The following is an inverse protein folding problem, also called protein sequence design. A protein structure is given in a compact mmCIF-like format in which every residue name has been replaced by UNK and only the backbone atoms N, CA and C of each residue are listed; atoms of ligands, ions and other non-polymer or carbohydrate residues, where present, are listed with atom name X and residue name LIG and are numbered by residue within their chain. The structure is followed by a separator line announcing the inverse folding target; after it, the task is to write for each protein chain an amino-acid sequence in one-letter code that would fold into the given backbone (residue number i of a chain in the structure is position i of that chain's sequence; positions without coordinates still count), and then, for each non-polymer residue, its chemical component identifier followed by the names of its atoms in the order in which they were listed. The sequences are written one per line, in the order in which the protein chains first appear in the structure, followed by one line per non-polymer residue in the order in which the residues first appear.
data_IF_374421999198
#
_entry.id   IF_374421999198
#
_cell.length_a   1.000
_cell.length_b   1.000
_cell.length_c   1.000
_cell.angle_alpha   90.00
_cell.angle_beta   90.00
_cell.angle_gamma   90.00
#
_symmetry.space_group_name_H-M   'P 1'
#
loop_
_entity.id
_entity.type
_entity.pdbx_description
1 polymer ?
#
# COMPACT_ATOMS: atom_id res chain seq x y z
N UNK A 1 26.61 -17.59 -34.32
CA UNK A 1 25.28 -17.00 -34.54
C UNK A 1 24.88 -16.67 -33.09
N UNK A 2 24.49 -15.68 -32.12
CA UNK A 2 23.74 -15.93 -30.85
C UNK A 2 22.63 -15.88 -30.93
N UNK A 3 21.60 -16.38 -30.68
CA UNK A 3 20.35 -16.09 -30.33
C UNK A 3 20.16 -15.13 -29.85
N UNK A 4 18.77 -14.15 -29.43
CA UNK A 4 18.53 -13.82 -28.84
C UNK A 4 17.81 -13.75 -27.69
N UNK A 5 18.25 -14.21 -26.20
CA UNK A 5 17.27 -14.51 -24.53
C UNK A 5 16.42 -13.76 -24.89
N UNK A 6 15.24 -13.84 -24.61
CA UNK A 6 14.21 -12.98 -24.53
C UNK A 6 13.81 -12.60 -23.27
N UNK A 7 14.47 -11.52 -22.96
CA UNK A 7 14.86 -10.61 -21.65
C UNK A 7 13.00 -10.15 -21.39
N UNK A 8 12.29 -11.07 -20.62
CA UNK A 8 11.03 -10.53 -20.15
C UNK A 8 11.43 -10.37 -19.04
N UNK A 9 11.00 -9.27 -17.86
CA UNK A 9 10.96 -8.71 -16.99
C UNK A 9 11.23 -10.11 -15.30
N UNK A 10 12.25 -10.02 -14.84
CA UNK A 10 11.97 -11.23 -14.16
C UNK A 10 11.12 -11.34 -13.57
N UNK A 11 10.06 -12.56 -12.93
CA UNK A 11 8.84 -13.22 -12.59
C UNK A 11 8.46 -12.21 -11.44
N UNK A 12 9.76 -12.05 -10.43
CA UNK A 12 9.40 -10.95 -9.16
C UNK A 12 8.38 -9.94 -9.16
N UNK A 13 8.83 -9.33 -10.42
CA UNK A 13 8.51 -7.90 -11.11
C UNK A 13 7.28 -7.72 -11.53
N UNK A 14 6.76 -8.89 -12.12
CA UNK A 14 5.88 -9.00 -12.69
C UNK A 14 4.29 -9.34 -11.52
N UNK A 15 4.93 -9.96 -10.41
CA UNK A 15 4.18 -10.60 -9.21
C UNK A 15 4.34 -9.11 -8.54
N UNK A 16 5.20 -8.71 -8.20
CA UNK A 16 5.01 -7.50 -7.63
C UNK A 16 4.36 -6.21 -7.85
N UNK A 17 3.96 -5.74 -9.49
CA UNK A 17 3.13 -4.97 -10.04
C UNK A 17 1.78 -5.82 -9.78
N UNK A 18 1.11 -7.13 -9.92
CA UNK A 18 -0.03 -7.77 -9.54
C UNK A 18 -0.46 -7.67 -7.93
N UNK A 19 0.13 -7.89 -7.47
CA UNK A 19 0.12 -7.69 -5.67
C UNK A 19 0.00 -5.92 -5.39
N UNK A 20 0.50 -5.25 -6.05
CA UNK A 20 0.80 -4.08 -5.75
C UNK A 20 -0.89 -3.47 -6.25
N UNK A 21 -1.05 -3.80 -7.38
CA UNK A 21 -2.71 -3.42 -7.82
C UNK A 21 -3.68 -3.84 -6.65
N UNK A 22 -3.50 -4.86 -6.74
CA UNK A 22 -4.47 -6.03 -5.44
C UNK A 22 -4.05 -4.74 -3.83
N UNK A 23 -2.87 -4.19 -3.57
CA UNK A 23 -2.66 -3.80 -2.58
C UNK A 23 -3.74 -2.37 -2.70
N UNK A 24 -3.61 -1.38 -3.74
CA UNK A 24 -4.37 -0.47 -4.24
C UNK A 24 -5.88 -0.50 -3.92
N UNK A 25 -5.87 -1.60 -5.06
CA UNK A 25 -7.61 -2.24 -4.97
C UNK A 25 -8.52 -1.81 -3.76
N UNK A 26 -7.44 -2.70 -2.33
CA UNK A 26 -8.16 -3.36 -1.12
C UNK A 26 -7.75 -2.01 -0.35
N UNK A 27 -7.26 -1.19 -0.76
CA UNK A 27 -7.22 0.50 0.05
C UNK A 27 -8.42 1.01 -0.22
N UNK A 28 -8.10 1.06 -1.07
CA UNK A 28 -10.30 1.92 -2.13
C UNK A 28 -11.35 1.20 -1.16
N UNK A 29 -11.29 0.00 -1.35
CA UNK A 29 -12.53 -0.74 -0.33
C UNK A 29 -12.44 -0.38 1.02
N UNK A 30 -11.36 -0.08 1.49
CA UNK A 30 -11.54 -0.14 2.58
C UNK A 30 -11.22 1.81 3.08
N UNK A 31 -11.22 2.48 2.12
CA UNK A 31 -11.60 3.63 2.41
C UNK A 31 -13.03 3.72 2.35
N UNK A 32 -13.60 3.12 1.15
CA UNK A 32 -15.16 3.31 0.95
C UNK A 32 -16.10 2.97 1.90
N UNK A 33 -15.77 1.78 2.93
CA UNK A 33 -15.83 1.10 4.05
C UNK A 33 -16.27 2.47 5.20
N UNK A 34 -14.76 2.92 5.45
CA UNK A 34 -14.55 3.81 6.45
C UNK A 34 -15.25 5.39 6.07
N UNK A 35 -15.50 5.69 4.83
CA UNK A 35 -16.29 6.90 4.64
C UNK A 35 -18.06 6.33 4.32
N UNK A 36 -18.26 5.64 4.40
CA UNK A 36 -19.99 4.77 4.24
C UNK A 36 -20.05 4.56 6.28
N UNK A 37 -19.29 3.97 6.89
CA UNK A 37 -19.19 4.42 8.40
C UNK A 37 -19.56 5.69 8.73
N UNK A 38 -18.53 6.39 8.19
CA UNK A 38 -18.18 7.99 9.03
C UNK A 38 -19.58 8.73 7.99
N UNK A 39 -20.13 8.69 7.20
CA UNK A 39 -21.67 9.15 7.07
C UNK A 39 -22.88 8.44 7.76
N UNK A 40 -22.71 8.25 9.23
CA UNK A 40 -23.38 7.72 10.45
C UNK A 40 -22.69 8.14 11.15
N UNK A 41 -23.53 9.85 11.37
CA UNK A 41 -22.75 10.43 13.18
C UNK A 41 -22.32 9.89 14.16
N UNK A 42 -23.81 8.59 14.43
CA UNK A 42 -23.58 8.41 16.00
C UNK A 42 -22.81 6.61 15.56
N UNK A 43 -22.79 6.44 14.92
CA UNK A 43 -21.45 5.42 14.85
C UNK A 43 -19.93 6.38 14.55
N UNK A 44 -20.10 7.19 14.16
CA UNK A 44 -18.77 8.41 13.73
C UNK A 44 -18.08 8.63 15.05
N UNK A 45 -19.30 9.40 16.18
CA UNK A 45 -18.74 9.74 17.21
C UNK A 45 -18.22 9.06 18.43
N UNK A 46 -18.92 7.15 18.12
CA UNK A 46 -18.90 6.33 19.40
C UNK A 46 -17.59 5.31 18.89
N UNK A 47 -17.58 5.53 17.41
CA UNK A 47 -16.23 4.79 17.26
C UNK A 47 -15.18 5.25 16.29
N UNK A 48 -14.79 6.97 16.97
CA UNK A 48 -13.66 7.43 16.00
C UNK A 48 -12.33 6.40 15.97
N UNK A 49 -11.69 6.39 17.22
CA UNK A 49 -10.34 5.47 17.22
C UNK A 49 -10.68 4.40 16.21
N UNK A 50 -11.46 3.49 16.06
CA UNK A 50 -11.79 2.38 14.95
C UNK A 50 -11.88 2.72 13.69
N UNK A 51 -12.89 4.11 13.46
CA UNK A 51 -12.31 4.85 12.20
C UNK A 51 -10.67 4.91 11.45
N UNK A 52 -10.13 5.62 12.34
CA UNK A 52 -8.98 6.10 11.97
C UNK A 52 -8.09 5.02 12.08
N UNK A 53 -8.57 3.57 12.85
CA UNK A 53 -7.62 2.54 12.44
C UNK A 53 -8.15 2.46 11.24
N UNK A 54 -9.30 2.29 10.83
CA UNK A 54 -9.18 1.94 8.86
C UNK A 54 -8.74 2.66 8.05
N UNK A 55 -8.62 3.95 8.26
CA UNK A 55 -8.23 4.69 7.30
C UNK A 55 -6.55 4.49 7.62
N UNK A 56 -5.72 4.66 8.79
CA UNK A 56 -4.76 3.75 8.64
C UNK A 56 -4.19 2.46 7.85
N UNK A 57 -5.02 1.92 7.77
CA UNK A 57 -5.21 0.67 6.93
C UNK A 57 -5.20 0.80 5.74
N UNK A 58 -5.85 2.04 5.25
CA UNK A 58 -5.94 1.84 3.78
C UNK A 58 -4.70 2.77 3.28
N UNK A 59 -4.34 4.02 3.92
CA UNK A 59 -2.81 4.56 3.91
C UNK A 59 -1.90 3.76 3.63
N UNK A 60 -1.55 2.58 4.63
CA UNK A 60 -0.66 1.74 5.02
C UNK A 60 -0.80 0.70 3.40
N UNK A 61 -1.72 0.47 2.95
CA UNK A 61 -1.92 -0.74 1.95
C UNK A 61 -1.31 0.05 0.48
N UNK A 62 -2.04 1.64 0.16
CA UNK A 62 -1.60 2.18 -0.58
C UNK A 62 0.59 2.68 -0.57
N UNK A 63 0.45 2.78 0.52
CA UNK A 63 1.85 3.43 0.94
C UNK A 63 3.33 1.76 0.58
N UNK A 64 2.74 0.65 0.58
CA UNK A 64 3.37 -0.69 0.26
C UNK A 64 2.89 -0.85 -1.24
N UNK A 65 1.54 -0.72 -1.66
CA UNK A 65 1.29 -0.28 -3.74
C UNK A 65 2.82 0.01 -4.15
N UNK A 66 3.15 1.38 -3.22
CA UNK A 66 3.58 2.54 -4.13
C UNK A 66 4.86 1.85 -4.17
N UNK A 67 5.68 1.46 -2.26
CA UNK A 67 7.06 1.04 -2.78
C UNK A 67 7.09 -0.50 -3.54
N UNK A 68 6.14 -1.12 -3.95
CA UNK A 68 6.31 -2.33 -4.96
C UNK A 68 6.67 -2.02 -6.56
N UNK A 69 5.86 -0.48 -6.17
CA UNK A 69 6.14 0.10 -7.98
C UNK A 69 7.57 0.75 -7.95
N UNK A 70 8.32 0.93 -6.91
CA UNK A 70 9.59 1.64 -7.04
C UNK A 70 10.23 1.46 -7.52
N UNK A 71 11.38 1.96 -8.11
CA UNK A 71 12.40 1.80 -9.18
C UNK A 71 13.58 1.53 -7.99
N UNK A 72 13.60 1.91 -6.98
CA UNK A 72 14.17 2.56 -5.66
C UNK A 72 13.67 2.19 -4.59
N UNK A 73 13.61 1.23 -3.61
CA UNK A 73 13.35 0.87 -2.52
C UNK A 73 13.46 1.92 -1.53
N UNK A 74 14.67 2.34 -1.39
CA UNK A 74 15.44 2.81 -0.27
C UNK A 74 14.73 4.16 -0.25
N UNK A 75 14.67 5.11 -1.66
CA UNK A 75 14.49 6.19 -2.00
C UNK A 75 12.96 6.30 -1.55
N UNK A 76 12.14 5.78 -1.77
CA UNK A 76 10.66 5.53 -2.01
C UNK A 76 9.86 5.31 0.16
N UNK A 77 11.05 4.39 0.50
CA UNK A 77 10.34 4.33 2.04
C UNK A 77 10.60 5.58 2.45
N UNK A 78 12.10 6.56 2.50
CA UNK A 78 11.87 7.91 2.67
C UNK A 78 10.32 8.57 2.71
N UNK A 79 10.20 8.62 1.16
CA UNK A 79 8.50 9.15 0.81
C UNK A 79 7.56 8.89 1.85
N UNK A 80 7.25 7.48 2.36
CA UNK A 80 6.00 7.42 3.07
C UNK A 80 6.31 8.13 3.92
N UNK A 81 4.56 8.62 4.18
CA UNK A 81 4.46 9.81 5.40
C UNK A 81 3.79 9.22 6.31
N UNK A 82 3.59 8.27 6.56
CA UNK A 82 3.52 7.52 8.07
C UNK A 82 4.71 6.54 8.48
N UNK A 83 5.34 7.02 9.47
CA UNK A 83 6.72 7.37 10.33
C UNK A 83 6.66 5.93 10.89
N UNK A 84 5.80 5.41 11.56
CA UNK A 84 5.08 3.87 11.80
C UNK A 84 6.03 2.76 10.90
N UNK A 85 5.40 3.30 9.73
CA UNK A 85 5.15 2.26 8.56
C UNK A 85 7.06 2.36 7.92
N UNK A 86 7.37 3.39 7.95
CA UNK A 86 8.51 3.98 7.16
C UNK A 86 9.56 3.07 8.42
N UNK A 87 9.13 3.56 9.41
CA UNK A 87 10.47 2.63 10.42
C UNK A 87 10.36 1.23 10.24
N UNK A 88 8.98 0.78 10.51
CA UNK A 88 9.17 -0.33 10.07
C UNK A 88 9.86 -1.33 8.86
N UNK A 89 9.83 -0.86 7.89
CA UNK A 89 10.82 -0.76 6.47
C UNK A 89 12.05 -0.62 6.51
N UNK A 90 12.90 0.44 7.47
CA UNK A 90 13.90 0.46 7.69
C UNK A 90 14.56 -0.87 8.49
N UNK A 91 13.89 -1.64 9.19
CA UNK A 91 14.31 -2.90 9.89
C UNK A 91 14.00 -3.89 9.21
N UNK A 92 13.35 -4.13 8.05
CA UNK A 92 13.28 -5.00 6.93
C UNK A 92 14.31 -5.19 6.37
N UNK A 93 15.80 -4.15 6.54
CA UNK A 93 16.60 -4.27 5.79
C UNK A 93 17.71 -5.02 6.04
#
# INVERSE_FOLDING_TARGET
MASPVASGPPANTASHRQIALVLEELSHEVEALGASLCGDMDVAMRHMDSLQAIDMIAQKQRSLATLLHADCLETEVERIGLDILRERMRLLR
#
